data_IF_031648524108
#
_entry.id   IF_031648524108
#
_cell.length_a   1.000
_cell.length_b   1.000
_cell.length_c   1.000
_cell.angle_alpha   90.00
_cell.angle_beta   90.00
_cell.angle_gamma   90.00
#
_symmetry.space_group_name_H-M   'P 1'
#
loop_
_entity.id
_entity.type
_entity.pdbx_description
1 polymer ?
#
# COMPACT_ATOMS: atom_id res chain seq x y z
N UNK A 1 9.71 -12.56 0.13
CA UNK A 1 9.09 -11.98 0.72
C UNK A 1 7.61 -12.66 0.48
N UNK A 2 6.84 -12.81 1.78
CA UNK A 2 5.90 -13.89 1.76
C UNK A 2 4.71 -13.43 0.84
N UNK A 3 4.33 -14.77 -0.33
CA UNK A 3 3.33 -14.10 -1.11
C UNK A 3 2.07 -13.80 -0.43
N UNK A 4 1.06 -12.43 -0.76
CA UNK A 4 -0.32 -12.64 -0.53
C UNK A 4 -0.99 -13.38 -0.85
N UNK A 5 -2.21 -14.12 -0.13
CA UNK A 5 -2.95 -14.79 -0.52
C UNK A 5 -4.56 -13.97 -0.39
N UNK A 6 -4.63 -13.90 -1.52
CA UNK A 6 -6.16 -13.21 -1.87
C UNK A 6 -7.30 -14.06 -1.20
N UNK A 7 -8.05 -13.00 -0.55
CA UNK A 7 -9.42 -13.65 -0.42
C UNK A 7 -10.51 -14.63 -1.21
N UNK A 8 -10.79 -15.24 -0.94
CA UNK A 8 -11.89 -16.77 -1.91
C UNK A 8 -13.70 -15.67 -1.77
N UNK A 9 -14.14 -15.89 -3.00
CA UNK A 9 -15.25 -15.22 -2.60
C UNK A 9 -16.69 -16.07 -3.41
N UNK A 10 -17.01 -16.98 -3.00
CA UNK A 10 -18.17 -18.01 -3.62
C UNK A 10 -19.58 -17.15 -4.36
N UNK A 11 -19.79 -17.31 -5.05
CA UNK A 11 -21.24 -16.71 -5.68
C UNK A 11 -22.51 -17.41 -4.88
N UNK A 12 -22.33 -18.43 -4.27
CA UNK A 12 -23.28 -19.03 -2.93
C UNK A 12 -23.23 -18.20 -1.60
N UNK A 13 -24.56 -17.97 -0.78
CA UNK A 13 -24.27 -17.23 0.59
C UNK A 13 -23.34 -18.64 1.30
N UNK A 14 -22.24 -18.32 1.85
CA UNK A 14 -21.27 -18.88 2.78
C UNK A 14 -21.60 -18.63 4.31
N UNK A 15 -21.55 -19.22 4.94
CA UNK A 15 -21.74 -18.89 6.65
C UNK A 15 -19.78 -18.82 6.81
N UNK A 16 -19.92 -18.25 7.30
CA UNK A 16 -18.53 -17.83 8.62
C UNK A 16 -18.94 -18.49 9.53
N UNK A 17 -20.16 -18.15 10.47
CA UNK A 17 -20.33 -18.85 11.72
C UNK A 17 -21.85 -18.82 11.76
N UNK A 18 -22.37 -19.51 12.44
CA UNK A 18 -24.09 -19.08 12.55
C UNK A 18 -25.03 -17.99 12.53
N UNK A 19 -24.51 -17.02 12.89
CA UNK A 19 -24.41 -15.53 12.85
C UNK A 19 -24.42 -14.78 11.53
N UNK A 20 -22.87 -15.24 11.19
CA UNK A 20 -22.25 -14.42 9.95
C UNK A 20 -22.01 -14.96 8.75
N UNK A 21 -22.70 -14.26 7.77
CA UNK A 21 -22.66 -15.09 6.21
C UNK A 21 -21.81 -13.85 5.44
N UNK A 22 -21.78 -14.56 4.14
CA UNK A 22 -21.40 -13.44 3.35
C UNK A 22 -21.83 -14.01 1.69
N UNK A 23 -22.24 -13.55 0.71
CA UNK A 23 -22.40 -13.72 -0.65
C UNK A 23 -21.70 -12.94 -1.34
N UNK A 24 -21.04 -13.39 -2.39
CA UNK A 24 -20.67 -12.36 -4.14
C UNK A 24 -21.97 -12.32 -4.70
N UNK A 25 -22.23 -11.19 -4.93
CA UNK A 25 -22.99 -11.19 -6.14
C UNK A 25 -22.93 -9.36 -7.08
N UNK A 26 -22.78 -9.20 -8.01
CA UNK A 26 -22.65 -8.81 -9.80
C UNK A 26 -21.68 -7.70 -8.91
N UNK A 27 -20.18 -8.51 -8.48
CA UNK A 27 -18.96 -7.90 -8.34
C UNK A 27 -18.47 -7.95 -7.19
N UNK A 28 -19.48 -7.55 -6.46
CA UNK A 28 -19.42 -7.12 -4.94
C UNK A 28 -19.89 -8.54 -4.10
N UNK A 29 -19.05 -7.81 -2.90
CA UNK A 29 -19.21 -8.62 -1.60
C UNK A 29 -20.00 -8.33 -0.49
N UNK A 30 -20.96 -8.93 0.30
CA UNK A 30 -22.05 -8.48 1.04
C UNK A 30 -22.14 -9.41 2.34
N UNK A 31 -22.12 -8.67 3.41
CA UNK A 31 -21.72 -9.37 4.75
C UNK A 31 -23.71 -9.20 5.27
N UNK A 32 -23.49 -10.13 6.09
CA UNK A 32 -25.32 -10.57 6.85
C UNK A 32 -24.62 -10.99 8.33
N UNK A 33 -25.73 -10.63 9.46
CA UNK A 33 -25.69 -10.99 10.36
C UNK A 33 -27.47 -11.42 10.15
N UNK A 34 -27.40 -13.07 10.57
CA UNK A 34 -28.80 -13.52 9.69
C UNK A 34 -29.21 -13.21 8.52
N UNK A 35 -30.19 -12.41 8.68
CA UNK A 35 -31.13 -11.86 7.44
C UNK A 35 -30.50 -10.23 7.25
N UNK A 36 -30.03 -9.19 7.94
CA UNK A 36 -29.84 -8.17 8.18
C UNK A 36 -28.50 -7.74 7.12
N UNK A 37 -28.24 -6.90 5.78
CA UNK A 37 -27.51 -6.83 5.30
C UNK A 37 -26.64 -6.01 6.36
N UNK A 38 -24.90 -5.81 6.26
CA UNK A 38 -24.16 -5.11 7.46
C UNK A 38 -23.21 -4.42 6.51
N UNK A 39 -22.46 -5.06 5.99
CA UNK A 39 -21.28 -4.30 5.04
C UNK A 39 -21.83 -4.78 3.63
N UNK A 40 -21.00 -4.10 2.60
CA UNK A 40 -20.56 -4.06 1.53
C UNK A 40 -19.41 -4.04 0.76
N UNK A 41 -18.81 -4.23 -0.05
CA UNK A 41 -17.18 -3.90 -0.79
C UNK A 41 -17.40 -4.53 -1.72
N UNK A 42 -16.54 -3.61 -3.01
CA UNK A 42 -16.35 -4.44 -4.45
C UNK A 42 -15.40 -5.30 -3.78
N UNK A 43 -15.42 -6.42 -4.85
CA UNK A 43 -14.70 -7.49 -4.79
C UNK A 43 -13.15 -7.51 -5.13
N UNK A 44 -12.59 -6.72 -5.71
CA UNK A 44 -11.56 -5.57 -5.91
C UNK A 44 -10.78 -5.04 -5.04
N UNK A 45 -11.68 -4.65 -4.27
CA UNK A 45 -12.10 -3.59 -2.75
C UNK A 45 -11.01 -4.15 -1.28
N UNK A 46 -9.82 -4.54 -1.69
CA UNK A 46 -8.96 -5.42 -0.54
C UNK A 46 -9.04 -4.48 0.86
N UNK A 47 -8.35 -3.06 0.40
CA UNK A 47 -8.75 -2.24 2.15
C UNK A 47 -10.03 -2.48 2.87
N UNK A 48 -11.27 -2.20 1.82
CA UNK A 48 -12.55 -2.64 2.39
C UNK A 48 -12.97 -3.93 3.28
N UNK A 49 -12.30 -5.10 1.79
CA UNK A 49 -12.65 -6.11 2.95
C UNK A 49 -11.29 -6.86 4.02
N UNK A 50 -10.38 -6.16 4.26
CA UNK A 50 -9.58 -6.06 5.50
C UNK A 50 -10.10 -5.43 7.08
N UNK A 51 -11.04 -4.06 6.48
CA UNK A 51 -11.43 -2.99 7.24
C UNK A 51 -12.65 -3.86 7.76
N UNK A 52 -13.76 -4.72 7.10
CA UNK A 52 -14.54 -5.17 7.42
C UNK A 52 -14.48 -6.59 8.15
N UNK A 53 -13.66 -7.11 7.76
CA UNK A 53 -13.13 -8.98 8.78
C UNK A 53 -12.61 -8.06 9.82
N UNK A 54 -11.71 -7.41 9.74
CA UNK A 54 -10.78 -6.96 10.97
C UNK A 54 -12.27 -6.21 12.46
N UNK A 55 -13.26 -5.62 12.01
CA UNK A 55 -14.16 -5.33 12.82
C UNK A 55 -14.78 -6.20 12.93
N UNK A 56 -15.33 -7.19 12.19
CA UNK A 56 -15.80 -8.47 12.88
C UNK A 56 -15.31 -9.45 13.86
N UNK A 57 -13.85 -8.91 13.50
CA UNK A 57 -13.06 -9.97 14.88
C UNK A 57 -13.53 -8.86 16.11
N UNK A 58 -13.08 -7.63 16.02
CA UNK A 58 -13.04 -6.98 17.19
C UNK A 58 -14.12 -6.77 17.94
N UNK A 59 -15.15 -6.75 17.19
CA UNK A 59 -16.39 -6.63 17.84
C UNK A 59 -16.91 -7.83 18.27
N UNK A 60 -16.10 -8.85 18.09
CA UNK A 60 -16.87 -9.94 18.57
C UNK A 60 -17.57 -10.96 18.04
N UNK A 61 -17.99 -10.30 16.56
CA UNK A 61 -19.07 -11.16 15.59
C UNK A 61 -18.50 -12.50 14.94
N UNK A 62 -17.37 -12.57 15.07
CA UNK A 62 -16.64 -13.65 14.27
C UNK A 62 -14.81 -13.68 14.66
N UNK A 63 -14.52 -14.76 15.19
CA UNK A 63 -12.62 -15.48 15.42
C UNK A 63 -12.18 -15.40 13.89
N UNK A 64 -10.79 -15.12 14.56
CA UNK A 64 -10.14 -14.89 13.37
C UNK A 64 -9.48 -16.15 12.44
N UNK A 65 -9.87 -16.85 13.79
CA UNK A 65 -9.63 -18.74 12.93
C UNK A 65 -10.94 -18.77 12.04
N UNK A 66 -11.96 -18.98 12.28
CA UNK A 66 -13.47 -18.31 10.81
C UNK A 66 -12.92 -17.65 9.98
N UNK A 67 -12.48 -16.18 9.99
CA UNK A 67 -12.34 -15.35 8.95
C UNK A 67 -11.18 -16.12 7.80
N UNK A 68 -10.20 -16.63 8.68
CA UNK A 68 -9.21 -17.24 7.67
C UNK A 68 -9.73 -18.62 7.07
N UNK A 69 -10.46 -18.87 7.26
CA UNK A 69 -10.96 -20.47 6.96
C UNK A 69 -12.07 -20.24 5.76
N UNK A 70 -13.06 -19.19 6.11
CA UNK A 70 -13.98 -18.82 5.37
C UNK A 70 -13.32 -18.26 4.04
N UNK A 71 -12.15 -17.20 3.88
CA UNK A 71 -11.79 -16.95 2.72
C UNK A 71 -10.53 -17.00 2.32
N UNK A 72 -9.98 -17.86 3.02
CA UNK A 72 -8.76 -18.69 2.24
C UNK A 72 -7.37 -17.57 2.45
N UNK A 73 -7.84 -16.74 3.71
CA UNK A 73 -6.49 -16.16 3.65
C UNK A 73 -5.50 -16.69 4.88
N UNK A 74 -4.18 -16.04 4.87
CA UNK A 74 -3.20 -16.40 6.12
C UNK A 74 -3.34 -15.72 7.26
N UNK A 75 -3.46 -16.90 8.00
CA UNK A 75 -3.41 -16.10 9.72
C UNK A 75 -2.32 -14.88 10.10
N UNK A 76 -1.03 -14.77 9.77
CA UNK A 76 -0.58 -13.54 9.60
C UNK A 76 -1.02 -12.20 9.01
N UNK A 77 -1.74 -12.44 8.08
CA UNK A 77 -3.00 -11.43 7.41
C UNK A 77 -4.00 -10.90 8.57
N UNK A 78 -4.54 -12.34 8.75
CA UNK A 78 -5.45 -11.94 9.88
C UNK A 78 -5.39 -11.19 11.12
N UNK A 79 -4.12 -11.57 11.25
CA UNK A 79 -3.00 -10.99 12.86
C UNK A 79 -2.67 -9.28 12.48
N UNK A 80 -2.28 -9.21 11.01
CA UNK A 80 -1.89 -7.45 11.14
C UNK A 80 -3.23 -6.54 10.85
N UNK A 81 -4.70 -7.43 9.87
CA UNK A 81 -5.93 -6.71 10.00
C UNK A 81 -6.15 -6.16 11.57
N UNK A 82 -6.20 -7.27 12.23
CA UNK A 82 -6.72 -7.03 14.14
C UNK A 82 -6.14 -5.77 14.34
N UNK A 83 -4.84 -5.90 14.44
CA UNK A 83 -3.34 -5.38 15.03
C UNK A 83 -3.74 -3.51 14.67
N UNK A 84 -3.62 -3.69 12.94
CA UNK A 84 -4.02 -2.28 12.48
C UNK A 84 -5.49 -1.86 13.15
N UNK A 85 -7.05 -2.46 13.02
CA UNK A 85 -7.81 -1.88 13.36
C UNK A 85 -7.50 -1.40 15.06
N UNK A 86 -7.10 -2.11 16.13
CA UNK A 86 -6.84 -1.23 17.47
C UNK A 86 -5.99 -0.77 17.78
N UNK A 87 -5.25 -0.57 16.57
CA UNK A 87 -3.94 1.14 16.49
C UNK A 87 -4.32 1.94 16.13
N UNK A 88 -5.08 2.23 14.76
CA UNK A 88 -5.60 3.07 14.11
C UNK A 88 -6.78 3.22 13.87
N UNK A 89 -8.11 2.40 14.07
CA UNK A 89 -9.06 2.21 13.54
C UNK A 89 -9.31 2.05 12.29
N UNK A 90 -10.50 2.52 11.51
CA UNK A 90 -11.18 2.68 10.26
C UNK A 90 -9.49 3.62 9.08
N UNK A 91 -9.16 4.16 9.49
CA UNK A 91 -8.24 5.40 9.51
C UNK A 91 -7.11 4.60 8.71
N UNK A 92 -6.51 3.62 9.35
CA UNK A 92 -5.67 2.38 8.79
C UNK A 92 -5.56 1.82 7.95
N UNK A 93 -6.92 1.79 7.17
CA UNK A 93 -6.86 0.64 6.26
C UNK A 93 -6.99 1.47 4.77
N UNK A 94 -7.49 2.72 4.77
CA UNK A 94 -7.52 4.07 3.84
C UNK A 94 -6.58 4.78 3.59
N UNK A 95 -5.73 5.05 4.23
CA UNK A 95 -4.27 5.72 4.19
C UNK A 95 -3.51 5.43 3.41
N UNK A 96 -3.04 6.36 2.71
CA UNK A 96 -2.08 5.98 1.56
C UNK A 96 -0.94 5.76 1.95
N UNK A 97 -0.57 4.92 1.64
CA UNK A 97 1.04 4.10 2.10
C UNK A 97 2.03 4.89 1.71
N UNK A 98 2.64 5.08 3.17
CA UNK A 98 3.78 5.91 3.88
C UNK A 98 4.73 5.23 2.64
N UNK A 99 5.03 5.66 1.14
CA UNK A 99 6.27 5.34 0.67
C UNK A 99 7.13 5.78 1.02
N UNK A 100 8.48 4.93 1.63
CA UNK A 100 9.90 5.50 1.88
C UNK A 100 9.97 6.53 0.74
N UNK A 101 10.15 7.61 1.08
CA UNK A 101 10.79 9.06 0.54
C UNK A 101 12.26 8.30 -0.41
N UNK A 102 12.39 9.40 -1.14
CA UNK A 102 13.92 9.39 -1.94
C UNK A 102 15.23 8.80 -0.45
N UNK A 103 15.83 8.06 -0.49
CA UNK A 103 16.40 7.62 0.59
C UNK A 103 17.72 8.81 0.59
N UNK A 104 18.06 8.61 -0.56
CA UNK A 104 19.74 9.55 -0.82
C UNK A 104 19.37 10.89 -1.15
N UNK A 105 18.26 11.13 -2.20
CA UNK A 105 17.78 12.79 -2.34
C UNK A 105 16.94 13.24 -2.07
N UNK A 106 17.39 13.78 -0.67
CA UNK A 106 16.78 14.58 0.14
C UNK A 106 16.66 15.93 -0.42
N UNK A 107 15.90 16.94 0.13
CA UNK A 107 15.80 18.57 -0.72
C UNK A 107 16.90 19.32 -0.05
N UNK A 108 18.15 19.42 0.68
CA UNK A 108 18.93 19.75 0.66
C UNK A 108 20.20 18.78 -0.43
N UNK A 109 20.24 17.54 -0.72
CA UNK A 109 21.05 16.86 -1.64
C UNK A 109 20.67 16.97 -2.78
N UNK A 110 20.22 17.49 -2.96
CA UNK A 110 18.71 18.26 -4.07
C UNK A 110 19.95 18.98 -4.76
N UNK A 111 19.46 20.24 -3.45
CA UNK A 111 20.00 21.59 -3.78
C UNK A 111 22.26 21.79 -3.80
N UNK A 112 22.43 20.69 -3.58
CA UNK A 112 24.05 20.49 -3.47
C UNK A 112 24.31 20.17 -4.71
N UNK A 113 23.82 18.50 -5.33
CA UNK A 113 23.90 18.23 -6.48
C UNK A 113 23.59 19.37 -7.47
N UNK A 114 22.31 20.26 -7.30
CA UNK A 114 22.05 21.16 -8.90
C UNK A 114 22.95 22.53 -8.56
N UNK A 115 23.69 22.73 -7.71
CA UNK A 115 24.86 24.02 -7.37
C UNK A 115 26.02 23.44 -8.48
N UNK A 116 26.05 21.89 -8.08
CA UNK A 116 27.83 21.68 -8.99
C UNK A 116 27.28 21.49 -10.20
N UNK A 117 26.23 20.69 -10.48
CA UNK A 117 25.83 20.73 -12.53
C UNK A 117 25.57 22.05 -12.50
N UNK A 118 25.44 22.86 -12.01
CA UNK A 118 25.24 24.71 -12.40
C UNK A 118 26.89 25.11 -12.95
N UNK A 119 27.30 24.63 -11.86
CA UNK A 119 28.83 24.95 -11.76
C UNK A 119 29.44 24.02 -12.71
N UNK A 120 29.00 23.55 -13.67
CA UNK A 120 29.08 22.53 -15.14
C UNK A 120 29.92 21.15 -14.82
N UNK A 121 30.27 20.45 -13.40
CA UNK A 121 30.59 19.46 -13.04
C UNK A 121 29.63 18.02 -13.41
N UNK A 122 30.55 17.17 -13.94
CA UNK A 122 29.23 16.48 -15.15
C UNK A 122 28.77 15.12 -13.91
N UNK A 123 27.80 14.66 -14.37
CA UNK A 123 27.49 13.70 -13.56
C UNK A 123 28.08 12.62 -12.91
N UNK A 124 28.71 11.78 -12.99
CA UNK A 124 29.74 11.07 -13.03
C UNK A 124 30.84 11.18 -12.01
N UNK A 125 31.31 12.72 -12.09
CA UNK A 125 31.98 13.09 -10.78
C UNK A 125 31.49 13.71 -9.49
N UNK A 126 29.95 14.15 -9.46
CA UNK A 126 29.11 14.72 -8.64
C UNK A 126 29.23 13.05 -8.09
N UNK A 127 28.14 12.01 -9.06
CA UNK A 127 28.28 10.70 -8.00
C UNK A 127 29.21 10.71 -7.17
N UNK A 128 30.81 10.22 -7.71
CA UNK A 128 31.84 9.79 -6.99
C UNK A 128 31.83 11.04 -5.87
N UNK A 129 32.32 12.25 -5.60
CA UNK A 129 32.04 13.06 -4.99
C UNK A 129 31.46 13.01 -3.88
N UNK A 130 29.90 12.81 -3.81
CA UNK A 130 28.69 12.71 -3.03
C UNK A 130 28.69 11.32 -2.68
N UNK A 131 28.82 10.45 -3.02
CA UNK A 131 29.14 8.78 -3.29
C UNK A 131 27.49 8.74 -3.14
N UNK A 132 27.04 8.85 -4.76
CA UNK A 132 25.90 8.56 -5.08
C UNK A 132 25.82 7.38 -6.14
N UNK A 133 25.07 6.75 -6.92
CA UNK A 133 24.70 5.80 -7.99
C UNK A 133 24.28 6.91 -8.98
N UNK A 134 25.11 7.30 -10.09
CA UNK A 134 25.37 7.96 -11.43
C UNK A 134 23.38 7.60 -11.70
N UNK A 135 23.29 6.31 -11.83
CA UNK A 135 21.76 6.26 -12.26
C UNK A 135 20.97 7.06 -11.62
N UNK A 136 20.92 7.17 -10.09
CA UNK A 136 20.37 8.10 -8.89
C UNK A 136 20.27 9.40 -9.64
N UNK A 137 21.14 9.94 -10.28
CA UNK A 137 21.26 11.39 -10.29
C UNK A 137 20.92 11.40 -11.86
N UNK A 138 21.35 10.53 -12.75
CA UNK A 138 20.08 10.41 -14.18
C UNK A 138 18.95 10.20 -14.06
N UNK A 139 18.47 9.55 -13.56
CA UNK A 139 16.70 9.32 -12.84
C UNK A 139 16.60 11.00 -12.40
N UNK A 140 16.81 11.31 -11.77
CA UNK A 140 16.63 12.70 -10.88
C UNK A 140 16.29 13.83 -12.23
N UNK A 141 17.53 13.79 -12.93
CA UNK A 141 17.80 14.58 -14.42
C UNK A 141 16.05 14.59 -14.50
N UNK A 142 16.19 13.08 -15.62
CA UNK A 142 14.87 12.56 -16.47
C UNK A 142 13.72 12.98 -15.81
N UNK A 143 13.38 12.80 -14.22
CA UNK A 143 12.25 13.00 -13.53
C UNK A 143 12.07 14.58 -13.42
N UNK A 144 12.57 15.36 -13.90
CA UNK A 144 12.60 16.91 -13.81
C UNK A 144 13.41 17.78 -12.45
N UNK A 145 13.91 16.93 -11.35
CA UNK A 145 14.04 17.27 -10.84
C UNK A 145 16.01 17.83 -10.01
N UNK A 146 16.41 17.27 -10.67
CA UNK A 146 17.55 18.03 -11.39
C UNK A 146 17.67 18.77 -13.04
N UNK A 147 18.07 19.59 -13.48
CA UNK A 147 18.80 20.14 -14.62
C UNK A 147 20.08 20.40 -14.63
N UNK A 148 20.61 20.15 -16.23
CA UNK A 148 22.03 20.34 -16.67
C UNK A 148 21.52 21.51 -17.10
N UNK A 149 23.04 22.48 -16.96
CA UNK A 149 23.03 23.34 -17.58
C UNK A 149 23.41 23.31 -18.80
N UNK A 150 22.05 24.27 -20.04
CA UNK A 150 22.62 24.44 -21.02
C UNK A 150 23.68 25.32 -21.70
N UNK A 151 24.69 24.46 -22.13
CA UNK A 151 25.81 24.87 -22.49
C UNK A 151 26.00 26.15 -23.56
N UNK A 152 25.77 27.19 -22.49
CA UNK A 152 26.01 28.74 -23.79
C UNK A 152 27.03 28.57 -24.60
N UNK A 153 26.61 28.38 -26.35
CA UNK A 153 27.00 28.58 -27.73
C UNK A 153 28.01 29.55 -27.35
N UNK A 154 28.91 29.76 -27.12
CA UNK A 154 29.87 31.04 -27.62
C UNK A 154 29.42 31.13 -29.14
N UNK A 155 29.12 32.33 -29.79
CA UNK A 155 29.21 33.16 -31.10
C UNK A 155 30.21 33.50 -31.12
#
# INVERSE_FOLDING_TARGET
MPQMLLPIFPPELTLINERIGFQKKDGRVYYFNGMMPLFSHHEKDLPSFRFITAQLVVLGNATQAEIVRSFGISTISMKRYVKRYRERGPAGFFEKPRRRGPGVLSKDMLEKVQNLLDQGMETPAIAKELVLKADTLNKAIRDGRLHKAKKKRLS
#
